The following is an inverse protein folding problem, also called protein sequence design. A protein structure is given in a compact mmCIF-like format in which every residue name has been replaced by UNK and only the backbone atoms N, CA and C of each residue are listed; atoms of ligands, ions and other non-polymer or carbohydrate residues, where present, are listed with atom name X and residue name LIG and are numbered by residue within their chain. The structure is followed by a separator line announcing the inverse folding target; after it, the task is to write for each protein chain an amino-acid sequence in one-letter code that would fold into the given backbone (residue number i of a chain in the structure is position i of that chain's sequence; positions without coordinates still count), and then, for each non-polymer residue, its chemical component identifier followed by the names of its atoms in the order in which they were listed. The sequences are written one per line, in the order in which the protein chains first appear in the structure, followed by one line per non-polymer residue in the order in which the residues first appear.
data_IF_963199722337
#
_entry.id   IF_963199722337
#
_cell.length_a   1.000
_cell.length_b   1.000
_cell.length_c   1.000
_cell.angle_alpha   90.00
_cell.angle_beta   90.00
_cell.angle_gamma   90.00
#
_symmetry.space_group_name_H-M   'P 1'
#
loop_
_entity.id
_entity.type
_entity.pdbx_description
1 polymer ?
#
# COMPACT_ATOMS: atom_id res chain seq x y z
N UNK A 1 15.38 -85.89 11.41
CA UNK A 1 15.99 -84.65 12.01
C UNK A 1 16.46 -83.62 10.71
N UNK A 2 15.76 -82.85 10.83
CA UNK A 2 15.43 -81.65 9.93
C UNK A 2 17.14 -81.02 9.43
N UNK A 3 17.59 -80.99 8.14
CA UNK A 3 18.54 -79.87 7.60
C UNK A 3 18.14 -79.28 6.60
N UNK A 4 17.96 -77.94 6.96
CA UNK A 4 18.42 -76.62 5.51
C UNK A 4 18.07 -76.09 4.34
N UNK A 5 17.08 -75.47 4.33
CA UNK A 5 16.49 -74.53 3.30
C UNK A 5 18.48 -74.04 2.79
N UNK A 6 17.93 -74.14 1.25
CA UNK A 6 18.92 -72.98 0.62
C UNK A 6 19.17 -72.78 -1.13
N UNK A 7 17.96 -72.20 -1.41
CA UNK A 7 18.71 -71.42 -2.91
C UNK A 7 18.64 -72.23 -3.92
N UNK A 8 18.69 -71.71 -5.16
CA UNK A 8 17.90 -70.78 -5.52
C UNK A 8 17.65 -70.30 -7.24
N UNK A 9 16.17 -70.43 -7.92
CA UNK A 9 16.21 -70.52 -9.38
C UNK A 9 15.24 -69.59 -9.94
N UNK A 10 15.93 -69.01 -10.42
CA UNK A 10 15.10 -68.04 -11.89
C UNK A 10 14.82 -66.48 -12.01
N UNK A 11 15.70 -66.51 -13.00
CA UNK A 11 15.18 -65.27 -13.88
C UNK A 11 13.83 -64.22 -13.97
N UNK A 12 14.16 -62.74 -13.25
CA UNK A 12 12.62 -61.75 -13.89
C UNK A 12 13.39 -61.40 -15.12
N UNK A 13 12.80 -61.36 -16.27
CA UNK A 13 12.44 -60.61 -17.09
C UNK A 13 12.35 -59.61 -16.86
N UNK A 14 12.92 -58.21 -17.17
CA UNK A 14 12.69 -56.90 -16.37
C UNK A 14 12.58 -56.49 -17.75
N UNK A 15 10.97 -55.98 -18.02
CA UNK A 15 10.51 -55.35 -19.16
C UNK A 15 10.58 -54.10 -19.11
N UNK A 16 11.02 -53.37 -20.16
CA UNK A 16 11.27 -52.39 -20.07
C UNK A 16 10.19 -51.64 -19.77
N UNK A 17 10.16 -50.42 -18.97
CA UNK A 17 9.27 -50.13 -18.29
C UNK A 17 8.65 -48.44 -18.69
N UNK A 18 7.83 -47.40 -19.29
CA UNK A 18 7.94 -46.00 -19.69
C UNK A 18 8.38 -45.32 -19.03
N UNK A 19 8.69 -45.41 -17.58
CA UNK A 19 9.35 -44.95 -16.56
C UNK A 19 10.87 -44.65 -16.77
N UNK A 20 11.20 -45.99 -17.37
CA UNK A 20 12.87 -45.98 -17.82
C UNK A 20 13.11 -44.90 -18.96
N UNK A 21 12.53 -44.53 -19.71
CA UNK A 21 12.39 -43.75 -20.97
C UNK A 21 12.42 -42.15 -20.31
N UNK A 22 11.65 -41.75 -19.40
CA UNK A 22 11.32 -40.63 -18.98
C UNK A 22 12.57 -40.02 -18.12
N UNK A 23 12.99 -41.17 -17.23
CA UNK A 23 14.08 -40.95 -16.46
C UNK A 23 15.46 -40.37 -17.21
N UNK A 24 15.92 -41.17 -18.79
CA UNK A 24 16.70 -40.82 -19.88
C UNK A 24 16.30 -39.87 -20.23
N UNK A 25 15.23 -39.16 -20.20
CA UNK A 25 14.92 -37.34 -21.10
C UNK A 25 15.11 -36.79 -20.37
N UNK A 26 14.88 -37.13 -18.97
CA UNK A 26 15.23 -35.60 -17.88
C UNK A 26 16.72 -35.66 -17.22
N UNK A 27 17.58 -36.46 -17.39
CA UNK A 27 19.08 -36.45 -17.28
C UNK A 27 20.20 -36.03 -18.66
N UNK A 28 19.28 -35.59 -19.84
CA UNK A 28 19.92 -35.26 -21.10
C UNK A 28 19.25 -33.30 -21.20
N UNK A 29 18.29 -32.70 -20.91
CA UNK A 29 17.63 -31.64 -20.39
C UNK A 29 18.43 -30.67 -19.44
N UNK A 30 19.15 -31.47 -18.23
CA UNK A 30 19.83 -30.38 -17.79
C UNK A 30 21.38 -29.99 -18.08
N UNK A 31 21.59 -30.16 -18.76
CA UNK A 31 22.62 -29.56 -20.17
C UNK A 31 22.95 -28.26 -20.18
N UNK A 32 23.76 -27.50 -20.47
CA UNK A 32 24.66 -26.44 -19.64
C UNK A 32 23.99 -24.67 -19.46
N UNK A 33 23.17 -25.22 -20.19
CA UNK A 33 22.21 -23.61 -20.39
C UNK A 33 21.65 -23.28 -18.75
N UNK A 34 21.36 -24.69 -18.02
CA UNK A 34 20.75 -23.93 -16.58
C UNK A 34 22.28 -23.73 -15.46
N UNK A 35 23.36 -23.93 -15.80
CA UNK A 35 24.49 -23.73 -15.59
C UNK A 35 25.02 -22.20 -15.69
N UNK A 36 24.78 -21.86 -16.66
CA UNK A 36 24.93 -20.64 -17.53
C UNK A 36 23.94 -19.68 -17.05
N UNK A 37 22.72 -20.27 -16.49
CA UNK A 37 21.72 -19.20 -16.01
C UNK A 37 21.77 -18.76 -14.17
N UNK A 38 22.19 -19.96 -14.12
CA UNK A 38 22.82 -19.59 -12.43
C UNK A 38 23.73 -19.30 -12.28
N UNK A 39 25.06 -19.36 -13.02
CA UNK A 39 26.48 -18.74 -12.78
C UNK A 39 26.08 -17.38 -13.33
N UNK A 40 25.08 -16.80 -14.18
CA UNK A 40 24.77 -15.59 -14.59
C UNK A 40 23.68 -14.89 -13.37
N UNK A 41 22.97 -15.59 -12.62
CA UNK A 41 22.54 -15.35 -11.99
C UNK A 41 23.04 -14.82 -10.52
N UNK A 42 23.96 -16.01 -9.95
CA UNK A 42 24.81 -15.85 -8.83
C UNK A 42 26.09 -14.95 -9.19
N UNK A 43 26.39 -14.27 -10.49
CA UNK A 43 27.46 -12.95 -10.73
C UNK A 43 26.78 -11.93 -10.07
N UNK A 44 24.95 -11.46 -10.87
CA UNK A 44 24.39 -10.61 -10.44
C UNK A 44 24.25 -10.36 -8.90
N UNK A 45 23.65 -11.21 -8.18
CA UNK A 45 23.62 -11.24 -7.02
C UNK A 45 25.30 -10.80 -6.25
N UNK A 46 25.68 -11.20 -6.71
CA UNK A 46 27.45 -11.13 -6.04
C UNK A 46 27.81 -9.72 -6.43
N UNK A 47 27.85 -9.00 -7.62
CA UNK A 47 27.66 -7.63 -8.23
C UNK A 47 26.93 -7.05 -7.47
N UNK A 48 25.75 -7.07 -6.91
CA UNK A 48 24.71 -6.43 -6.26
C UNK A 48 25.36 -6.30 -4.77
N UNK A 49 25.61 -7.20 -3.67
CA UNK A 49 26.34 -7.25 -2.95
C UNK A 49 27.70 -6.76 -2.56
N UNK A 50 28.70 -6.86 -3.40
CA UNK A 50 29.69 -5.98 -3.56
C UNK A 50 29.61 -4.18 -3.81
N UNK A 51 28.59 -4.52 -4.67
CA UNK A 51 28.23 -2.64 -4.81
C UNK A 51 27.59 -2.03 -3.87
N UNK A 52 26.62 -2.59 -2.91
CA UNK A 52 26.04 -2.22 -1.59
C UNK A 52 27.58 -2.45 -0.64
N UNK A 53 28.40 -3.05 -0.24
CA UNK A 53 29.01 -3.03 0.84
C UNK A 53 30.09 -2.16 0.32
N UNK A 54 30.82 -1.90 -1.29
CA UNK A 54 31.59 -0.48 -1.42
C UNK A 54 30.68 0.51 -1.52
N UNK A 55 30.36 1.16 -0.54
CA UNK A 55 29.55 2.71 -0.20
C UNK A 55 29.36 3.40 -1.54
N UNK A 56 27.83 3.88 -2.16
CA UNK A 56 27.40 4.62 -2.42
C UNK A 56 26.89 5.19 -1.46
N UNK A 57 27.54 6.12 -0.69
CA UNK A 57 26.84 7.20 -0.06
C UNK A 57 26.05 8.42 -1.22
N UNK A 58 24.80 7.22 -0.94
CA UNK A 58 23.80 8.11 -1.66
C UNK A 58 23.49 8.98 0.03
N UNK A 59 23.85 10.10 -0.20
CA UNK A 59 23.27 11.05 0.35
C UNK A 59 22.50 11.31 -1.20
N UNK A 60 20.88 10.66 -0.87
CA UNK A 60 20.17 10.54 -2.01
C UNK A 60 19.82 12.32 -2.11
N UNK A 61 20.35 12.52 -3.30
CA UNK A 61 20.19 14.05 -3.38
C UNK A 61 19.09 14.79 -2.89
N UNK A 62 19.08 15.14 -1.53
CA UNK A 62 18.08 15.31 -0.66
C UNK A 62 17.44 16.27 -1.74
N UNK A 63 16.31 16.05 -2.36
CA UNK A 63 14.78 16.75 -2.31
C UNK A 63 14.82 17.83 -0.96
N UNK A 64 15.28 19.21 -1.30
CA UNK A 64 15.31 19.82 -0.18
C UNK A 64 13.52 19.80 -0.24
N UNK A 65 12.96 19.05 0.85
CA UNK A 65 11.91 19.48 0.98
C UNK A 65 10.74 20.17 1.12
N UNK A 66 10.90 21.15 0.28
CA UNK A 66 10.46 22.16 0.06
C UNK A 66 9.10 22.17 1.03
N UNK A 67 9.40 23.26 2.21
CA UNK A 67 8.03 22.99 2.99
C UNK A 67 7.37 24.00 2.82
N UNK A 68 6.33 23.79 2.12
CA UNK A 68 5.25 24.15 1.72
C UNK A 68 4.18 24.49 3.17
N UNK A 69 3.79 26.10 3.41
CA UNK A 69 3.36 26.34 4.18
C UNK A 69 1.77 25.93 3.82
N UNK A 70 0.96 24.88 4.75
CA UNK A 70 -0.30 25.26 4.41
C UNK A 70 -0.81 25.59 5.37
N UNK A 71 -1.44 26.32 5.31
CA UNK A 71 -2.66 26.72 6.53
C UNK A 71 -3.67 26.04 6.84
N UNK A 72 -3.50 25.06 7.68
CA UNK A 72 -4.33 24.57 8.09
C UNK A 72 -5.69 25.06 8.91
N UNK A 73 -5.30 26.17 9.49
CA UNK A 73 -6.11 26.68 10.40
C UNK A 73 -7.13 27.53 9.44
N UNK A 74 -6.62 28.50 8.34
CA UNK A 74 -7.67 28.53 7.32
C UNK A 74 -8.38 27.72 6.47
N UNK A 75 -7.96 26.50 6.65
CA UNK A 75 -8.43 25.31 5.70
C UNK A 75 -9.71 24.81 6.66
N UNK A 76 -9.44 24.53 8.12
CA UNK A 76 -10.10 24.69 8.99
C UNK A 76 -11.75 25.45 9.19
N UNK A 77 -11.69 26.53 9.12
CA UNK A 77 -12.51 27.49 9.11
C UNK A 77 -13.29 27.58 8.00
N UNK A 78 -12.58 27.37 6.59
CA UNK A 78 -13.22 27.17 5.42
C UNK A 78 -14.30 26.34 5.70
N UNK A 79 -13.99 25.31 6.23
CA UNK A 79 -14.79 24.02 5.98
C UNK A 79 -15.63 24.18 6.83
N UNK A 80 -15.90 24.51 8.15
CA UNK A 80 -16.73 24.94 8.99
C UNK A 80 -17.50 25.95 8.28
N UNK A 81 -17.17 26.81 7.86
CA UNK A 81 -18.18 27.89 7.10
C UNK A 81 -18.99 27.50 5.89
N UNK A 82 -18.23 26.38 5.11
CA UNK A 82 -19.16 26.04 4.09
C UNK A 82 -20.30 24.79 4.67
N UNK A 83 -19.76 24.19 5.34
CA UNK A 83 -20.78 22.84 6.10
C UNK A 83 -22.04 23.17 7.24
N UNK A 84 -20.78 24.06 8.28
CA UNK A 84 -21.53 23.77 9.17
C UNK A 84 -22.30 25.14 10.26
N UNK A 85 -22.41 26.53 9.15
CA UNK A 85 -22.23 27.40 9.73
C UNK A 85 -23.96 27.53 9.36
N UNK A 86 -24.61 28.60 9.92
CA UNK A 86 -25.92 28.83 10.08
C UNK A 86 -26.86 28.93 8.58
N UNK A 87 -25.73 29.56 7.49
CA UNK A 87 -25.95 29.67 6.26
C UNK A 87 -24.92 28.90 5.49
N UNK A 88 -24.62 27.81 5.29
CA UNK A 88 -23.66 26.44 4.54
C UNK A 88 -23.42 27.09 2.91
N UNK A 89 -22.66 26.88 2.58
CA UNK A 89 -22.43 27.36 1.08
C UNK A 89 -23.29 26.03 0.32
N UNK A 90 -23.07 24.69 0.87
CA UNK A 90 -23.39 23.57 0.68
C UNK A 90 -24.40 23.04 1.69
N UNK A 91 -25.55 22.20 0.84
CA UNK A 91 -26.67 22.08 1.58
C UNK A 91 -26.54 20.79 2.08
N UNK A 92 -27.65 20.32 2.71
CA UNK A 92 -27.47 18.93 3.51
C UNK A 92 -27.69 17.57 2.03
N UNK A 93 -28.33 18.11 1.47
CA UNK A 93 -28.11 17.09 0.14
C UNK A 93 -26.91 16.77 -0.21
N UNK A 94 -26.25 17.34 -0.96
CA UNK A 94 -24.81 17.70 -1.16
C UNK A 94 -24.12 16.79 0.10
N UNK A 95 -23.89 17.28 1.15
CA UNK A 95 -23.41 16.44 2.56
C UNK A 95 -23.58 15.20 2.56
N UNK A 96 -24.94 14.58 2.18
CA UNK A 96 -25.63 13.27 2.35
C UNK A 96 -24.62 12.42 1.13
N UNK A 97 -24.34 12.96 -0.07
CA UNK A 97 -23.48 12.61 -1.38
C UNK A 97 -22.15 12.43 -1.34
N UNK A 98 -21.82 13.10 -0.18
CA UNK A 98 -20.23 13.20 0.01
C UNK A 98 -20.05 12.27 0.82
N UNK A 99 -20.76 12.08 1.80
CA UNK A 99 -19.97 11.42 3.27
C UNK A 99 -21.34 9.88 3.23
N UNK A 100 -21.90 10.21 2.27
CA UNK A 100 -23.17 9.08 2.70
C UNK A 100 -24.34 8.97 3.98
N UNK A 101 -23.90 10.11 4.71
CA UNK A 101 -24.23 10.09 6.37
C UNK A 101 -25.24 11.66 6.64
N UNK A 102 -25.38 12.00 7.70
CA UNK A 102 -26.22 13.01 7.80
C UNK A 102 -25.25 13.66 8.94
N UNK A 103 -25.26 15.20 8.51
CA UNK A 103 -24.04 15.82 9.25
C UNK A 103 -23.98 15.55 11.27
N UNK A 104 -25.25 15.09 11.78
CA UNK A 104 -25.40 15.03 12.88
C UNK A 104 -24.13 13.74 13.19
N UNK A 105 -24.39 12.92 12.68
CA UNK A 105 -23.70 11.58 12.79
C UNK A 105 -22.29 11.60 12.64
N UNK A 106 -21.80 12.61 11.74
CA UNK A 106 -20.17 12.83 11.11
C UNK A 106 -19.77 13.57 12.32
N UNK A 107 -20.68 14.27 12.89
CA UNK A 107 -20.00 15.11 14.43
C UNK A 107 -19.72 14.41 15.74
N UNK A 108 -20.69 13.61 15.51
CA UNK A 108 -20.15 12.22 16.31
C UNK A 108 -19.18 11.23 16.26
N UNK A 109 -19.09 11.34 14.96
CA UNK A 109 -17.67 10.09 14.59
C UNK A 109 -16.52 11.39 14.89
N UNK A 110 -16.44 12.58 14.25
CA UNK A 110 -15.38 13.26 14.50
C UNK A 110 -15.04 13.67 16.20
N UNK A 111 -15.85 13.19 17.08
CA UNK A 111 -15.97 13.74 18.50
C UNK A 111 -15.39 12.06 18.81
N UNK A 112 -16.18 10.98 18.66
CA UNK A 112 -15.73 9.95 19.77
C UNK A 112 -14.48 9.28 18.70
N UNK A 113 -13.58 9.93 17.86
CA UNK A 113 -12.60 9.76 17.18
C UNK A 113 -11.61 10.22 18.07
N UNK A 114 -11.88 11.64 17.88
CA UNK A 114 -10.94 12.54 18.81
C UNK A 114 -10.59 12.28 20.22
N UNK A 115 -11.63 12.29 20.47
CA UNK A 115 -11.88 10.97 22.26
C UNK A 115 -10.93 9.62 22.13
N UNK A 116 -11.15 8.99 21.48
CA UNK A 116 -10.77 7.30 21.19
C UNK A 116 -9.23 7.37 20.78
N UNK A 117 -8.62 8.38 20.01
CA UNK A 117 -7.29 8.11 19.35
C UNK A 117 -6.78 9.40 18.90
N UNK A 118 -5.65 9.06 19.42
CA UNK A 118 -4.21 10.28 19.72
C UNK A 118 -3.53 10.56 18.08
N UNK A 119 -4.24 10.05 17.03
CA UNK A 119 -3.88 10.60 15.93
C UNK A 119 -4.98 11.88 15.17
N UNK A 120 -6.55 11.73 16.12
CA UNK A 120 -7.53 12.39 15.38
C UNK A 120 -7.45 13.96 16.79
N UNK A 121 -6.28 13.22 17.59
CA UNK A 121 -6.54 14.82 18.01
C UNK A 121 -5.72 15.93 17.66
N UNK A 122 -5.91 17.19 17.67
CA UNK A 122 -5.14 18.63 17.18
C UNK A 122 -3.51 18.39 18.03
N UNK A 123 -3.01 18.34 17.32
CA UNK A 123 -1.47 18.39 17.65
C UNK A 123 -0.65 19.09 17.15
N UNK A 124 0.46 19.81 17.93
CA UNK A 124 1.51 21.08 17.39
C UNK A 124 2.46 20.58 17.35
N UNK A 125 2.62 21.03 16.26
CA UNK A 125 4.40 20.28 15.39
C UNK A 125 5.38 21.08 16.40
N UNK A 126 6.62 20.29 16.29
CA UNK A 126 7.49 20.76 17.08
C UNK A 126 8.11 22.89 16.64
N UNK A 127 7.38 22.67 15.66
CA UNK A 127 7.50 24.15 15.36
C UNK A 127 6.32 25.14 15.89
N UNK A 128 5.43 24.40 16.85
CA UNK A 128 4.41 25.12 17.62
C UNK A 128 3.33 25.30 16.69
N UNK A 129 3.34 25.13 15.18
CA UNK A 129 2.03 25.37 14.28
C UNK A 129 1.01 23.86 14.42
N UNK A 130 -0.18 24.24 14.76
CA UNK A 130 -0.94 23.18 14.55
C UNK A 130 -1.33 22.52 13.31
N UNK A 131 -1.61 21.27 13.31
CA UNK A 131 -1.53 20.61 12.53
C UNK A 131 -3.01 19.95 11.59
N UNK A 132 -3.34 19.44 11.07
CA UNK A 132 -4.56 19.05 10.71
C UNK A 132 -6.04 18.68 12.05
N UNK A 133 -6.90 19.70 11.85
CA UNK A 133 -8.09 19.49 13.07
C UNK A 133 -8.40 17.38 12.86
N UNK A 134 -8.81 17.48 13.61
CA UNK A 134 -9.84 16.28 13.95
C UNK A 134 -10.87 16.10 12.83
N UNK A 135 -11.62 17.08 12.63
CA UNK A 135 -13.04 17.43 11.83
C UNK A 135 -11.97 16.59 10.00
N UNK A 136 -10.98 17.65 9.79
CA UNK A 136 -10.64 17.06 8.11
C UNK A 136 -10.00 15.76 8.53
N UNK A 137 -9.26 15.90 9.30
CA UNK A 137 -8.65 14.10 9.03
C UNK A 137 -9.99 13.24 9.00
N UNK A 138 -10.86 13.10 9.38
CA UNK A 138 -12.19 12.24 9.43
C UNK A 138 -13.00 12.65 8.36
N UNK A 139 -13.40 13.88 7.84
CA UNK A 139 -13.38 14.66 6.16
C UNK A 139 -13.03 13.55 5.05
N UNK A 140 -11.42 13.81 5.42
CA UNK A 140 -10.51 13.13 4.64
C UNK A 140 -10.43 11.10 4.39
N UNK A 141 -10.71 10.77 5.56
CA UNK A 141 -10.81 9.16 6.19
C UNK A 141 -12.08 8.91 5.34
N UNK A 142 -13.31 9.74 5.68
CA UNK A 142 -14.71 9.44 5.46
C UNK A 142 -14.94 9.03 3.55
N UNK A 143 -15.03 10.28 2.83
CA UNK A 143 -14.48 10.58 1.48
C UNK A 143 -13.87 9.40 0.76
N UNK A 144 -12.24 9.40 1.59
CA UNK A 144 -11.46 7.64 0.93
C UNK A 144 -12.41 6.36 0.75
N UNK A 145 -12.96 6.45 1.94
CA UNK A 145 -14.04 5.30 2.36
C UNK A 145 -14.97 5.24 1.57
N UNK A 146 -16.09 6.36 1.17
CA UNK A 146 -17.14 6.45 0.29
C UNK A 146 -16.76 6.16 -1.01
N UNK A 147 -15.63 6.24 -0.99
CA UNK A 147 -15.29 6.47 -2.57
C UNK A 147 -14.10 5.47 -3.88
N UNK A 148 -13.59 4.73 -2.25
CA UNK A 148 -12.14 4.32 -2.38
C UNK A 148 -11.37 4.86 -3.63
N UNK A 149 -11.61 6.36 -3.11
CA UNK A 149 -10.45 7.21 -3.70
C UNK A 149 -9.02 6.57 -3.14
N UNK A 150 -7.89 6.85 -3.50
CA UNK A 150 -6.17 6.75 -3.38
C UNK A 150 -6.04 8.33 -2.30
N UNK A 151 -5.12 8.09 -1.65
CA UNK A 151 -5.06 9.80 -0.47
C UNK A 151 -4.57 10.29 -1.64
N UNK A 152 -3.43 10.16 -2.66
CA UNK A 152 -3.55 11.31 -3.61
C UNK A 152 -4.05 12.23 -4.09
N UNK A 153 -4.91 11.71 -4.17
CA UNK A 153 -6.27 12.92 -4.82
C UNK A 153 -7.08 14.13 -3.40
N UNK A 154 -6.87 13.53 -2.32
CA UNK A 154 -7.23 14.45 -0.78
C UNK A 154 -6.38 15.55 -0.61
N UNK A 155 -5.04 15.23 -1.47
CA UNK A 155 -3.88 16.21 -1.19
C UNK A 155 -4.46 17.48 -1.31
N UNK A 156 -5.04 17.70 -2.65
CA UNK A 156 -5.81 18.98 -3.44
C UNK A 156 -6.77 19.68 -3.10
N UNK A 157 -7.21 18.22 -2.27
CA UNK A 157 -8.92 19.27 -1.17
C UNK A 157 -7.91 19.90 0.27
N UNK A 158 -7.36 19.36 0.91
CA UNK A 158 -6.53 19.76 2.12
C UNK A 158 -5.59 21.06 1.95
N UNK A 159 -5.44 20.57 0.89
CA UNK A 159 -4.04 21.81 0.32
C UNK A 159 -5.04 23.02 -0.19
N UNK A 160 -5.16 23.85 0.57
CA UNK A 160 -6.35 25.84 0.01
C UNK A 160 -6.05 26.12 -1.39
N UNK A 161 -5.32 25.20 -2.52
CA UNK A 161 -5.13 25.91 -3.61
C UNK A 161 -5.74 25.47 -5.20
N UNK A 162 -6.55 24.76 -5.04
CA UNK A 162 -7.36 24.25 -6.54
C UNK A 162 -9.39 24.93 -5.91
N UNK A 163 -9.32 25.35 -6.55
CA UNK A 163 -10.97 25.76 -6.93
C UNK A 163 -11.69 24.57 -7.00
N UNK A 164 -12.57 24.38 -6.61
CA UNK A 164 -13.97 23.47 -6.50
C UNK A 164 -14.34 23.10 -8.03
N UNK A 165 -13.43 22.49 -8.77
CA UNK A 165 -13.81 22.51 -10.51
C UNK A 165 -13.16 20.85 -11.07
N UNK A 166 -13.03 19.61 -9.76
CA UNK A 166 -13.24 18.27 -9.86
C UNK A 166 -14.60 17.90 -9.38
N UNK A 167 -15.45 18.05 -9.81
CA UNK A 167 -16.93 17.68 -9.86
C UNK A 167 -17.06 18.07 -11.16
N UNK A 168 -16.81 17.42 -12.53
CA UNK A 168 -18.07 16.84 -13.78
C UNK A 168 -19.15 16.74 -13.36
N UNK A 169 -20.61 17.06 -13.50
CA UNK A 169 -21.60 16.35 -13.41
C UNK A 169 -21.42 15.16 -13.62
N UNK A 170 -21.96 13.97 -12.76
CA UNK A 170 -22.82 12.59 -13.01
C UNK A 170 -23.95 13.25 -13.22
N UNK A 171 -24.63 13.52 -14.34
CA UNK A 171 -25.96 13.23 -15.15
C UNK A 171 -26.22 12.03 -15.07
#
# INVERSE_FOLDING_TARGET
MSEDSGNRSNNSDDSITSDNLEALMWEEINDPMVAQVEGKMQARIEAKLQAQASGTSNLRRGSSQRYINRDHEAAHAKLVTNYFFSNPLYTDYQFRIMFRMRKHLFLQIVETLGNLSQYFQLRSDAFGKAGLSSLQKCMVALQMLAYDLPAHFMDDQVCSRCEIHIWPAIS
#
